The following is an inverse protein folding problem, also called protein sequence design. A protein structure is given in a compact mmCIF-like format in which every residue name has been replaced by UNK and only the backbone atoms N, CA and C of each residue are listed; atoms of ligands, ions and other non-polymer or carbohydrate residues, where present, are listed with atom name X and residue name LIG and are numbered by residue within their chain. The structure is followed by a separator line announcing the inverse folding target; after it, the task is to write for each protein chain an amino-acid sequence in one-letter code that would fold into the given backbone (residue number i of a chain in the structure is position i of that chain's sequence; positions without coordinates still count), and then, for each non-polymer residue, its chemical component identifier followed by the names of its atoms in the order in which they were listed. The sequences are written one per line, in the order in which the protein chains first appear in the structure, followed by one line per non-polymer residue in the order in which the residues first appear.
data_IF_265656565465
#
_entry.id   IF_265656565465
#
_cell.length_a   1.000
_cell.length_b   1.000
_cell.length_c   1.000
_cell.angle_alpha   90.00
_cell.angle_beta   90.00
_cell.angle_gamma   90.00
#
_symmetry.space_group_name_H-M   'P 1'
#
loop_
_entity.id
_entity.type
_entity.pdbx_description
1 polymer ?
#
# COMPACT_ATOMS: atom_id res chain seq x y z
N UNK A 1 -43.68 -9.18 18.14
CA UNK A 1 -42.98 -8.48 16.96
C UNK A 1 -42.71 -7.58 16.74
N UNK A 2 -41.55 -7.35 16.54
CA UNK A 2 -40.73 -6.01 17.28
C UNK A 2 -40.80 -5.47 15.03
N UNK A 3 -41.25 -4.49 15.06
CA UNK A 3 -41.19 -3.53 13.68
C UNK A 3 -40.06 -2.67 13.62
N UNK A 4 -38.71 -3.88 13.35
CA UNK A 4 -37.67 -2.93 12.95
C UNK A 4 -37.57 -2.39 11.93
N UNK A 5 -37.68 -1.02 12.06
CA UNK A 5 -37.97 0.53 11.05
C UNK A 5 -36.88 0.06 10.12
N UNK A 6 -37.25 -0.20 8.75
CA UNK A 6 -36.05 -0.15 8.00
C UNK A 6 -35.70 1.16 8.26
N UNK A 7 -34.34 1.46 8.53
CA UNK A 7 -33.52 2.82 8.45
C UNK A 7 -33.06 2.70 6.99
N UNK A 8 -33.17 3.83 6.40
CA UNK A 8 -32.99 3.64 4.79
C UNK A 8 -31.49 4.38 4.65
N UNK A 9 -30.76 3.26 4.81
CA UNK A 9 -29.08 3.43 4.72
C UNK A 9 -28.76 4.28 3.23
N UNK A 10 -27.95 5.76 3.55
CA UNK A 10 -27.37 6.14 2.15
C UNK A 10 -26.18 5.57 2.08
N UNK A 11 -26.51 5.33 0.86
CA UNK A 11 -24.92 4.18 -0.02
C UNK A 11 -23.74 4.90 0.55
N UNK A 12 -23.64 6.76 0.68
CA UNK A 12 -22.70 7.44 0.84
C UNK A 12 -22.15 6.75 2.39
N UNK A 13 -22.76 6.97 3.34
CA UNK A 13 -22.52 6.56 4.52
C UNK A 13 -22.08 4.86 4.62
N UNK A 14 -22.56 4.45 4.04
CA UNK A 14 -22.39 2.79 3.82
C UNK A 14 -20.49 2.50 3.36
N UNK A 15 -20.72 3.86 2.27
CA UNK A 15 -19.38 3.68 1.63
C UNK A 15 -17.96 3.89 2.90
N UNK A 16 -18.56 5.81 3.50
CA UNK A 16 -17.80 6.01 4.63
C UNK A 16 -17.58 5.26 5.33
N UNK A 17 -18.39 4.35 5.76
CA UNK A 17 -18.37 3.30 7.02
C UNK A 17 -17.34 1.82 6.63
N UNK A 18 -17.53 1.94 5.44
CA UNK A 18 -16.25 0.58 5.05
C UNK A 18 -15.13 0.98 4.60
N UNK A 19 -14.71 2.48 4.16
CA UNK A 19 -13.65 3.17 4.15
C UNK A 19 -12.86 3.02 5.87
N UNK A 20 -13.41 3.66 6.02
CA UNK A 20 -13.17 3.85 7.94
C UNK A 20 -12.42 2.50 8.00
N UNK A 21 -13.30 1.31 8.02
CA UNK A 21 -12.87 0.38 8.94
C UNK A 21 -11.83 -0.37 8.46
N UNK A 22 -11.91 0.11 6.98
CA UNK A 22 -10.79 -0.67 6.15
C UNK A 22 -9.22 0.45 6.75
N UNK A 23 -9.40 1.38 6.37
CA UNK A 23 -7.94 2.25 6.64
C UNK A 23 -7.24 1.83 8.11
N UNK A 24 -8.67 1.70 8.99
CA UNK A 24 -8.49 1.88 10.56
C UNK A 24 -7.49 0.56 10.60
N UNK A 25 -8.20 -1.12 10.66
CA UNK A 25 -7.80 -1.91 10.45
C UNK A 25 -6.14 -2.06 9.61
N UNK A 26 -6.00 -1.14 8.68
CA UNK A 26 -4.42 -1.25 7.92
C UNK A 26 -3.76 -0.62 8.44
N UNK A 27 -3.87 0.75 9.07
CA UNK A 27 -3.11 1.91 10.05
C UNK A 27 -3.01 0.76 11.31
N UNK A 28 -3.73 0.58 11.63
CA UNK A 28 -3.18 -0.04 13.26
C UNK A 28 -2.08 -1.51 13.15
N UNK A 29 -3.16 -2.57 12.04
CA UNK A 29 -1.86 -3.65 11.89
C UNK A 29 -0.40 -3.25 11.30
N UNK A 30 -0.67 -2.33 10.71
CA UNK A 30 0.93 -1.69 10.04
C UNK A 30 1.96 -0.90 11.38
N UNK A 31 1.06 0.02 11.86
CA UNK A 31 1.44 0.25 12.75
C UNK A 31 2.21 -0.80 14.26
N UNK A 32 1.50 -1.74 14.83
CA UNK A 32 1.65 -2.80 15.49
C UNK A 32 3.32 -3.81 14.69
N UNK A 33 2.75 -3.41 13.37
CA UNK A 33 4.03 -4.15 12.54
C UNK A 33 5.51 -3.44 12.70
N UNK A 34 5.42 -2.37 12.69
CA UNK A 34 6.44 -1.24 12.95
C UNK A 34 7.30 -1.30 14.08
N UNK A 35 6.05 -1.03 14.76
CA UNK A 35 6.88 -1.20 16.49
C UNK A 35 7.13 -3.26 17.53
N UNK A 36 6.66 -3.60 16.31
CA UNK A 36 6.68 -5.08 17.27
C UNK A 36 8.73 -5.21 15.90
N UNK A 37 8.86 -4.82 15.10
CA UNK A 37 9.83 -5.15 14.33
C UNK A 37 11.19 -4.11 14.94
N UNK A 38 10.83 -3.05 15.77
CA UNK A 38 11.81 -1.46 15.80
C UNK A 38 11.98 -0.96 14.77
N UNK A 39 11.39 -0.94 14.01
CA UNK A 39 11.67 -0.04 12.72
C UNK A 39 10.94 1.51 12.48
N UNK A 40 11.59 2.41 12.49
CA UNK A 40 11.40 3.78 12.53
C UNK A 40 10.74 4.72 11.08
N UNK A 41 10.16 3.52 10.35
CA UNK A 41 10.20 4.13 8.90
C UNK A 41 9.09 3.14 8.02
N UNK A 42 7.90 3.81 7.48
CA UNK A 42 6.86 2.98 7.11
C UNK A 42 6.76 3.60 5.58
N UNK A 43 6.67 3.00 4.27
CA UNK A 43 6.79 2.97 2.88
C UNK A 43 5.45 2.75 2.91
N UNK A 44 4.16 3.41 2.38
CA UNK A 44 3.15 3.01 1.94
C UNK A 44 3.38 3.38 0.43
N UNK A 45 2.73 2.30 -0.85
CA UNK A 45 2.90 1.94 -2.37
C UNK A 45 1.84 1.47 -2.41
N UNK A 46 1.53 1.17 -3.68
CA UNK A 46 0.80 0.62 -4.49
C UNK A 46 0.05 1.31 -4.68
N UNK A 47 -1.38 0.55 -5.10
CA UNK A 47 -2.90 1.61 -5.91
C UNK A 47 -3.24 2.26 -4.81
N UNK A 48 -3.72 1.43 -3.74
CA UNK A 48 -4.24 2.15 -2.28
C UNK A 48 -3.58 3.30 -1.67
N UNK A 49 -2.43 3.29 -2.05
CA UNK A 49 -1.65 4.64 -1.65
C UNK A 49 -2.38 5.79 -2.14
N UNK A 50 -2.72 5.59 -2.93
CA UNK A 50 -3.84 6.65 -3.49
C UNK A 50 -4.93 7.38 -2.93
N UNK A 51 -5.28 6.93 -1.33
CA UNK A 51 -5.93 6.93 -0.87
C UNK A 51 -5.93 7.80 0.01
N UNK A 52 -6.25 9.39 0.08
CA UNK A 52 -6.07 10.34 0.85
C UNK A 52 -6.20 9.95 2.06
N UNK A 53 -7.26 9.33 2.88
CA UNK A 53 -7.68 9.31 4.08
C UNK A 53 -7.07 8.25 4.99
N UNK A 54 -6.15 7.44 4.26
CA UNK A 54 -5.40 6.19 4.30
C UNK A 54 -4.08 6.91 4.66
N UNK A 55 -3.40 7.94 3.72
CA UNK A 55 -2.16 8.92 4.01
C UNK A 55 -2.80 9.58 5.52
N UNK A 56 -3.36 9.73 5.91
CA UNK A 56 -3.65 11.19 6.64
C UNK A 56 -3.64 10.35 7.78
N UNK A 57 -4.30 9.20 7.73
CA UNK A 57 -4.91 8.63 9.68
C UNK A 57 -3.15 7.84 9.49
N UNK A 58 -2.75 7.41 8.82
CA UNK A 58 -1.08 6.27 8.73
C UNK A 58 -0.44 7.27 9.54
N UNK A 59 -0.67 9.15 8.88
CA UNK A 59 0.95 9.71 9.20
C UNK A 59 0.24 10.14 11.04
N UNK A 60 -0.84 10.50 11.01
CA UNK A 60 -1.67 10.59 12.27
C UNK A 60 -0.65 9.88 13.21
N UNK A 61 -1.28 8.54 13.07
CA UNK A 61 -0.94 7.26 13.81
C UNK A 61 0.88 6.98 14.33
N UNK A 62 1.28 6.74 13.34
CA UNK A 62 2.81 7.16 13.04
C UNK A 62 3.71 7.98 14.11
N UNK A 63 2.98 9.61 13.69
CA UNK A 63 3.77 10.44 14.64
C UNK A 63 3.49 10.23 16.14
N UNK A 64 2.57 9.82 16.42
CA UNK A 64 2.42 9.82 17.48
C UNK A 64 3.54 9.03 18.34
N UNK A 65 4.11 7.71 17.29
CA UNK A 65 5.16 6.77 18.03
C UNK A 65 6.12 6.91 17.10
N UNK A 66 6.91 8.13 16.63
CA UNK A 66 8.01 8.76 16.42
C UNK A 66 8.36 8.22 14.86
N UNK A 67 7.38 7.32 14.49
CA UNK A 67 7.86 6.68 12.96
C UNK A 67 7.27 8.08 11.77
N UNK A 68 8.41 7.61 11.43
CA UNK A 68 8.08 8.74 9.67
C UNK A 68 7.28 7.59 8.44
N UNK A 69 6.90 8.52 7.87
CA UNK A 69 5.60 7.82 6.75
C UNK A 69 5.99 8.29 5.24
N UNK A 70 6.62 7.49 4.42
CA UNK A 70 6.63 8.13 3.30
C UNK A 70 5.63 7.38 1.79
N UNK A 71 5.50 8.18 1.06
CA UNK A 71 4.38 7.46 0.20
C UNK A 71 4.97 8.44 -1.45
N UNK A 72 5.08 7.51 -1.87
CA UNK A 72 4.98 8.55 -4.06
C UNK A 72 4.11 9.62 -3.90
N UNK A 73 4.35 10.39 -4.85
CA UNK A 73 2.96 11.09 -5.66
C UNK A 73 1.95 10.48 -5.90
N UNK A 74 1.28 11.13 -6.51
CA UNK A 74 -0.67 10.32 -6.92
C UNK A 74 -0.14 9.77 -8.36
N UNK A 75 0.74 10.02 -9.01
CA UNK A 75 0.47 9.41 -10.43
C UNK A 75 1.60 8.33 -10.41
N UNK A 76 2.63 8.39 -9.07
CA UNK A 76 3.22 6.87 -9.06
C UNK A 76 2.48 6.01 -8.15
N UNK A 77 1.30 5.88 -7.64
CA UNK A 77 1.09 5.23 -6.97
C UNK A 77 0.46 4.18 -7.75
N UNK A 78 -0.11 4.26 -8.76
CA UNK A 78 -0.27 3.16 -10.33
C UNK A 78 0.68 2.53 -10.65
N UNK A 79 0.36 1.62 -11.48
CA UNK A 79 1.47 1.33 -12.58
C UNK A 79 1.93 2.05 -13.60
N UNK A 80 3.27 2.52 -13.95
CA UNK A 80 3.71 3.35 -14.89
C UNK A 80 5.55 2.90 -15.16
N UNK A 81 5.51 3.22 -15.94
CA UNK A 81 6.99 3.04 -16.85
C UNK A 81 8.53 3.47 -15.80
N UNK A 82 7.90 4.43 -15.34
CA UNK A 82 9.13 4.78 -14.19
C UNK A 82 9.72 3.75 -13.40
N UNK A 83 8.56 3.10 -12.67
CA UNK A 83 9.10 1.86 -11.43
C UNK A 83 9.47 0.72 -12.23
N UNK A 84 9.04 -0.04 -13.07
CA UNK A 84 9.76 -0.75 -14.37
C UNK A 84 10.97 -0.61 -14.73
N UNK A 85 11.02 0.67 -15.17
CA UNK A 85 12.79 1.59 -15.15
C UNK A 85 13.33 1.45 -14.23
N UNK A 86 13.37 1.84 -13.21
CA UNK A 86 14.10 1.83 -12.01
C UNK A 86 14.36 0.40 -11.19
N UNK A 87 13.41 -0.57 -11.51
CA UNK A 87 13.40 -1.82 -10.88
C UNK A 87 14.86 -2.30 -11.89
N UNK A 88 14.42 -2.59 -13.63
CA UNK A 88 15.09 -2.51 -14.13
C UNK A 88 16.66 -2.13 -14.06
N UNK A 89 17.22 -0.75 -13.65
CA UNK A 89 18.33 -0.14 -13.55
C UNK A 89 18.56 -1.03 -12.26
N UNK A 90 18.31 -1.16 -11.21
CA UNK A 90 18.67 -1.74 -9.73
C UNK A 90 19.13 -3.15 -10.03
N UNK A 91 18.56 -3.73 -11.42
CA UNK A 91 18.59 -5.11 -11.33
C UNK A 91 20.08 -5.24 -11.84
N UNK A 92 19.91 -4.58 -13.48
CA UNK A 92 21.32 -4.17 -14.12
C UNK A 92 22.14 -3.70 -13.35
N UNK A 93 22.26 -3.21 -12.21
CA UNK A 93 23.65 -2.30 -11.39
C UNK A 93 23.94 -3.79 -10.51
N UNK A 94 23.01 -4.40 -9.99
CA UNK A 94 23.24 -5.22 -8.48
C UNK A 94 23.75 -6.98 -9.22
N UNK A 95 22.38 -7.08 -10.66
CA UNK A 95 22.71 -8.49 -10.48
C UNK A 95 23.74 -8.61 -11.86
N UNK A 96 24.85 -10.05 -12.47
CA UNK A 96 26.19 -10.30 -12.69
C UNK A 96 25.43 -11.08 -14.27
N UNK A 97 24.17 -11.13 -14.29
CA UNK A 97 23.49 -11.03 -15.52
C UNK A 97 22.46 -11.15 -15.96
N UNK A 98 22.12 -9.54 -16.52
CA UNK A 98 20.98 -8.85 -16.26
C UNK A 98 19.81 -9.20 -17.28
N UNK A 99 20.71 -10.06 -18.45
CA UNK A 99 19.61 -10.15 -19.60
C UNK A 99 18.94 -11.30 -19.61
N UNK A 100 17.45 -10.83 -20.13
CA UNK A 100 17.30 -12.02 -20.26
C UNK A 100 17.04 -12.29 -21.94
N UNK A 101 17.18 -13.17 -22.66
CA UNK A 101 17.15 -13.73 -24.33
C UNK A 101 15.95 -12.98 -24.51
N UNK A 102 15.82 -13.69 -25.78
CA UNK A 102 14.73 -12.58 -26.83
C UNK A 102 13.57 -13.15 -26.94
N UNK A 103 13.20 -14.74 -26.25
CA UNK A 103 12.62 -15.53 -25.82
C UNK A 103 11.60 -15.48 -24.31
N UNK A 104 12.07 -13.95 -23.59
CA UNK A 104 11.15 -13.98 -22.43
C UNK A 104 9.66 -13.78 -22.94
N UNK A 105 9.13 -14.50 -22.18
CA UNK A 105 7.57 -14.57 -22.08
C UNK A 105 7.21 -13.88 -20.87
N UNK A 106 5.99 -12.87 -20.36
CA UNK A 106 5.68 -12.16 -19.60
C UNK A 106 4.71 -13.21 -18.36
N UNK A 107 5.10 -13.14 -17.38
CA UNK A 107 4.52 -14.37 -15.92
C UNK A 107 3.52 -13.49 -15.35
N UNK A 108 2.43 -13.87 -15.39
CA UNK A 108 1.39 -12.89 -14.80
C UNK A 108 1.15 -12.66 -13.35
N UNK A 109 2.16 -13.96 -12.67
CA UNK A 109 2.34 -13.70 -11.28
C UNK A 109 3.68 -14.51 -10.99
N UNK A 110 4.11 -13.60 -10.28
CA UNK A 110 5.66 -13.83 -9.64
C UNK A 110 5.68 -14.07 -7.85
N UNK A 111 6.14 -14.85 -7.82
CA UNK A 111 6.94 -14.99 -6.07
C UNK A 111 7.33 -13.72 -5.62
N UNK A 112 7.36 -13.33 -4.92
CA UNK A 112 8.82 -12.95 -4.43
C UNK A 112 9.81 -13.90 -3.82
N UNK A 113 11.06 -14.07 -4.35
CA UNK A 113 12.14 -14.89 -4.06
C UNK A 113 12.45 -14.16 -2.40
N UNK A 114 12.76 -15.35 -1.42
CA UNK A 114 13.47 -15.19 -0.51
C UNK A 114 14.86 -15.40 -0.72
N UNK A 115 16.01 -14.31 -0.50
CA UNK A 115 17.31 -14.50 -0.85
C UNK A 115 17.75 -15.44 0.51
#
# INVERSE_FOLDING_TARGET
KSRMKEEEFKIEDLAASFQTGVVEMLVEKTIKAAEKKGVKTIIIAGGVAANSFLREKMREEAEKKGIDVYYPSMALCTDNGAMIAAAAYYKLKYNKNPFADLQLNGKASMEIEED
#
